data_IF_375092386157
#
_entry.id   IF_375092386157
#
_cell.length_a   1.000
_cell.length_b   1.000
_cell.length_c   1.000
_cell.angle_alpha   90.00
_cell.angle_beta   90.00
_cell.angle_gamma   90.00
#
_symmetry.space_group_name_H-M   'P 1'
#
loop_
_entity.id
_entity.type
_entity.pdbx_description
1 polymer ?
#
# COMPACT_ATOMS: atom_id res chain seq x y z
N UNK A 1 -14.16 15.25 -10.93
CA UNK A 1 -13.30 14.27 -11.22
C UNK A 1 -13.63 12.57 -10.41
N UNK A 2 -13.21 11.59 -11.23
CA UNK A 2 -13.73 10.73 -11.00
C UNK A 2 -12.74 9.44 -10.87
N UNK A 3 -12.65 9.00 -9.33
CA UNK A 3 -11.46 8.13 -8.89
C UNK A 3 -11.62 6.53 -9.10
N UNK A 4 -10.78 5.90 -9.76
CA UNK A 4 -11.61 4.51 -10.08
C UNK A 4 -10.64 3.16 -8.71
N UNK A 5 -11.47 2.63 -7.89
CA UNK A 5 -10.57 2.28 -7.01
C UNK A 5 -10.93 0.38 -7.40
N UNK A 6 -9.74 -0.41 -8.00
CA UNK A 6 -10.05 -1.56 -7.92
C UNK A 6 -8.48 -2.56 -7.68
N UNK A 7 -8.71 -3.45 -7.94
CA UNK A 7 -7.57 -4.55 -7.81
C UNK A 7 -6.53 -4.98 -8.68
N UNK A 8 -6.76 -4.10 -9.97
CA UNK A 8 -5.88 -4.87 -10.98
C UNK A 8 -4.45 -3.75 -10.62
N UNK A 9 -3.78 -4.47 -11.40
CA UNK A 9 -2.09 -4.12 -11.66
C UNK A 9 -1.71 -3.74 -13.41
N UNK A 10 -2.97 -4.28 -13.91
CA UNK A 10 -3.30 -3.96 -15.41
C UNK A 10 -2.80 -2.39 -15.97
N UNK A 11 -1.47 -2.05 -17.15
CA UNK A 11 -1.44 -0.85 -17.45
C UNK A 11 -0.57 -0.34 -16.73
N UNK A 12 -0.31 -0.54 -15.29
CA UNK A 12 0.54 0.66 -14.68
C UNK A 12 1.99 0.79 -15.19
N UNK A 13 2.25 2.38 -15.17
CA UNK A 13 3.28 2.69 -15.96
C UNK A 13 4.70 2.64 -14.36
N UNK A 14 5.09 1.50 -14.28
CA UNK A 14 5.79 1.63 -13.06
C UNK A 14 7.00 2.32 -12.53
N UNK A 15 7.47 3.18 -14.12
CA UNK A 15 8.35 4.25 -13.81
C UNK A 15 7.81 5.19 -13.30
N UNK A 16 6.31 6.09 -13.77
CA UNK A 16 5.56 6.80 -13.03
C UNK A 16 5.32 7.03 -11.87
N UNK A 17 4.99 5.51 -11.42
CA UNK A 17 4.35 5.21 -10.19
C UNK A 17 5.53 5.17 -9.07
N UNK A 18 7.05 4.96 -9.49
CA UNK A 18 7.87 5.13 -8.82
C UNK A 18 8.26 6.37 -8.69
N UNK A 19 8.29 7.39 -9.76
CA UNK A 19 8.49 8.59 -9.65
C UNK A 19 7.29 9.51 -8.78
N UNK A 20 6.39 9.21 -8.69
CA UNK A 20 4.70 9.89 -7.54
C UNK A 20 5.35 9.31 -6.54
N UNK A 21 5.49 8.19 -5.75
CA UNK A 21 5.95 7.50 -4.73
C UNK A 21 6.96 8.57 -4.15
N UNK A 22 7.77 9.12 -5.23
CA UNK A 22 9.25 9.35 -4.46
C UNK A 22 8.78 11.15 -4.24
N UNK A 23 8.32 11.49 -5.16
CA UNK A 23 7.83 13.01 -4.53
C UNK A 23 7.63 12.97 -3.77
N UNK A 24 6.51 12.07 -2.98
CA UNK A 24 5.95 12.09 -1.40
C UNK A 24 7.12 11.39 -0.95
N UNK A 25 8.01 10.58 -1.09
CA UNK A 25 9.08 10.36 -0.11
C UNK A 25 8.36 9.03 0.31
N UNK A 26 8.02 8.24 -0.43
CA UNK A 26 7.11 7.18 -0.54
C UNK A 26 7.85 5.87 -0.81
N UNK A 27 8.71 5.61 -1.84
CA UNK A 27 8.68 4.95 -2.46
C UNK A 27 9.85 3.97 -2.11
N UNK A 28 10.45 4.20 -0.33
CA UNK A 28 11.16 3.81 0.40
C UNK A 28 12.42 3.35 -0.70
N UNK A 29 12.96 3.98 -1.80
CA UNK A 29 14.39 3.45 -2.36
C UNK A 29 14.38 2.49 -3.44
N UNK A 30 13.08 1.79 -3.39
CA UNK A 30 12.74 0.30 -4.62
C UNK A 30 13.08 1.18 -5.94
N UNK A 31 13.58 0.68 -6.84
CA UNK A 31 13.42 0.89 -8.22
C UNK A 31 12.14 0.03 -8.54
N UNK A 32 11.45 0.94 -9.77
CA UNK A 32 10.57 0.47 -10.53
C UNK A 32 10.32 -0.90 -10.61
N UNK A 33 11.55 -1.76 -10.94
CA UNK A 33 11.05 -3.10 -11.15
C UNK A 33 10.97 -3.87 -9.65
N UNK A 34 11.78 -3.49 -8.65
CA UNK A 34 11.40 -3.77 -7.31
C UNK A 34 9.88 -3.43 -6.98
N UNK A 35 9.30 -2.36 -6.68
CA UNK A 35 7.99 -1.60 -7.14
C UNK A 35 7.16 -2.47 -7.39
N UNK A 36 7.09 -2.85 -8.65
CA UNK A 36 6.22 -4.10 -9.52
C UNK A 36 6.28 -5.16 -8.67
N UNK A 37 7.28 -5.63 -8.70
CA UNK A 37 7.26 -7.49 -7.60
C UNK A 37 6.78 -7.21 -6.39
N UNK A 38 6.76 -6.32 -5.54
CA UNK A 38 6.49 -6.24 -4.81
C UNK A 38 4.63 -5.89 -4.32
N UNK A 39 4.29 -5.58 -5.53
CA UNK A 39 2.67 -5.63 -5.41
C UNK A 39 2.71 -7.12 -6.02
N UNK A 40 3.15 -7.31 -7.04
CA UNK A 40 2.79 -8.66 -7.38
C UNK A 40 2.48 -10.02 -6.53
N UNK A 41 3.81 -9.68 -5.54
CA UNK A 41 3.58 -11.06 -4.90
C UNK A 41 2.97 -10.77 -3.47
N UNK A 42 1.97 -9.53 -3.43
CA UNK A 42 1.27 -9.27 -2.16
C UNK A 42 0.06 -9.99 -2.64
N UNK A 43 -0.54 -10.92 -1.74
CA UNK A 43 -2.43 -11.60 -2.30
C UNK A 43 -2.98 -10.66 -2.55
N UNK A 44 -3.49 -9.44 -1.81
CA UNK A 44 -4.26 -8.58 -2.32
C UNK A 44 -3.53 -7.06 -2.44
N UNK A 45 -4.25 -6.34 -3.77
CA UNK A 45 -3.96 -4.72 -3.99
C UNK A 45 -4.88 -4.12 -3.95
N UNK A 46 -4.48 -2.89 -3.59
CA UNK A 46 -5.74 -1.96 -4.20
C UNK A 46 -5.13 -0.68 -4.82
N UNK A 47 -5.79 -0.26 -6.42
CA UNK A 47 -5.51 0.88 -7.04
C UNK A 47 -6.09 1.77 -7.35
N UNK A 48 -5.81 2.78 -6.67
CA UNK A 48 -7.03 4.02 -6.95
C UNK A 48 -6.03 5.06 -8.37
N UNK A 49 -7.27 5.24 -9.61
CA UNK A 49 -6.66 5.69 -10.99
C UNK A 49 -7.75 6.84 -11.09
N UNK A 50 -6.90 8.07 -11.06
CA UNK A 50 -7.87 9.08 -11.53
C UNK A 50 -7.40 9.17 -13.51
N UNK A 51 -8.71 8.81 -14.79
CA UNK A 51 -7.99 8.25 -15.74
C UNK A 51 -6.80 7.26 -16.11
N UNK A 52 -5.83 7.41 -16.06
CA UNK A 52 -5.24 6.44 -16.23
C UNK A 52 -3.99 6.29 -15.41
N UNK A 53 -3.66 7.56 -14.73
CA UNK A 53 -2.88 8.10 -13.33
C UNK A 53 -3.01 7.27 -12.60
N UNK A 54 -2.30 6.50 -11.64
CA UNK A 54 -1.94 5.80 -10.80
C UNK A 54 -1.99 6.91 -9.70
N UNK A 55 -2.72 7.12 -8.70
CA UNK A 55 -3.00 8.36 -7.54
C UNK A 55 -3.25 7.43 -6.18
N UNK A 56 -3.24 6.54 -5.88
CA UNK A 56 -3.36 5.94 -4.71
C UNK A 56 -3.13 4.66 -5.05
N UNK A 57 -2.28 3.54 -3.61
CA UNK A 57 -1.34 2.27 -3.70
C UNK A 57 -1.86 1.98 -2.64
N UNK A 58 -2.05 0.43 -2.14
CA UNK A 58 -2.16 0.01 -1.11
C UNK A 58 -1.89 -1.83 -1.28
N UNK A 59 -1.25 -2.26 -0.73
CA UNK A 59 -0.81 -3.58 -0.50
C UNK A 59 -1.37 -4.89 0.57
N UNK A 60 -2.07 -5.65 0.12
CA UNK A 60 -1.94 -6.35 1.70
C UNK A 60 -1.18 -7.50 1.94
N UNK A 61 -0.08 -8.13 2.57
CA UNK A 61 0.35 -9.57 2.83
C UNK A 61 -0.64 -10.01 3.14
N UNK A 62 -0.98 -11.50 3.18
CA UNK A 62 -2.14 -12.40 3.99
C UNK A 62 -1.46 -14.05 3.65
N UNK A 63 -1.30 -14.76 4.98
CA UNK A 63 -1.94 -16.53 4.56
C UNK A 63 -2.68 -17.30 3.78
N UNK A 64 -4.10 -15.93 3.82
CA UNK A 64 -5.34 -16.42 3.51
C UNK A 64 -6.02 -17.04 4.25
N UNK A 65 -5.47 -17.07 5.43
CA UNK A 65 -5.96 -17.91 7.27
C UNK A 65 -6.50 -17.10 7.85
N UNK A 66 -5.62 -16.17 8.83
CA UNK A 66 -5.83 -15.75 9.93
C UNK A 66 -5.09 -14.70 10.17
N UNK A 67 -3.45 -14.54 9.97
CA UNK A 67 -2.88 -13.10 9.73
C UNK A 67 -2.56 -12.47 8.25
N UNK A 68 -2.71 -10.72 8.33
CA UNK A 68 -2.53 -10.18 7.16
C UNK A 68 -1.74 -8.82 7.75
N UNK A 69 -1.04 -8.48 6.64
CA UNK A 69 0.08 -6.97 6.88
C UNK A 69 0.04 -6.39 6.19
N UNK A 70 -0.85 -4.80 6.60
CA UNK A 70 -1.31 -4.16 5.54
C UNK A 70 0.10 -3.27 5.01
N UNK A 71 0.53 -2.53 3.57
CA UNK A 71 2.08 -1.75 3.57
C UNK A 71 1.28 -1.02 2.49
N UNK A 72 2.24 -0.10 2.21
CA UNK A 72 2.37 0.87 1.50
C UNK A 72 1.37 1.54 0.90
N UNK A 73 0.61 2.17 1.92
CA UNK A 73 -0.53 2.56 2.01
C UNK A 73 -0.52 4.53 1.33
N UNK A 74 -0.79 4.54 0.16
CA UNK A 74 -0.12 5.69 -0.50
C UNK A 74 -1.64 6.64 -1.25
N UNK A 75 -1.64 7.78 -0.62
CA UNK A 75 -2.58 8.58 -1.90
C UNK A 75 -1.69 9.80 -2.31
N UNK A 76 -1.52 10.51 -3.37
CA UNK A 76 -0.64 10.61 -3.86
C UNK A 76 -1.31 12.63 -3.68
N UNK A 77 -0.41 13.69 -3.13
CA UNK A 77 -0.75 14.77 -1.90
C UNK A 77 -1.57 15.35 -2.96
N UNK A 78 -1.46 15.37 -4.24
CA UNK A 78 -2.80 15.83 -5.05
C UNK A 78 -4.06 15.57 -5.19
N UNK A 79 -4.29 14.23 -4.29
CA UNK A 79 -5.39 13.79 -4.39
C UNK A 79 -6.15 13.46 -2.73
N UNK A 80 -5.58 13.95 -1.66
CA UNK A 80 -5.73 13.82 -0.67
C UNK A 80 -7.24 14.35 -0.23
N UNK A 81 -7.76 13.71 1.23
CA UNK A 81 -9.19 14.15 1.39
C UNK A 81 -9.95 14.10 0.06
N UNK A 82 -10.14 13.11 -0.51
CA UNK A 82 -11.18 12.67 -0.95
C UNK A 82 -11.30 11.32 -1.03
N UNK A 83 -11.31 10.83 0.66
CA UNK A 83 -12.02 9.15 0.50
C UNK A 83 -11.08 8.03 -0.19
N UNK A 84 -9.87 8.71 -1.07
CA UNK A 84 -9.31 7.63 -1.69
C UNK A 84 -8.84 6.53 -0.50
N UNK A 85 -7.91 6.83 0.69
CA UNK A 85 -7.54 5.75 1.20
C UNK A 85 -8.35 4.99 1.93
N UNK A 86 -9.42 5.78 2.30
CA UNK A 86 -11.03 4.50 3.22
C UNK A 86 -11.24 3.77 1.99
N UNK A 87 -11.28 4.21 0.91
CA UNK A 87 -12.01 3.43 -0.58
C UNK A 87 -11.10 2.15 -0.30
N UNK A 88 -9.73 2.45 -1.01
CA UNK A 88 -8.59 1.11 -1.04
C UNK A 88 -8.90 -0.34 0.07
N UNK A 89 -8.86 0.57 1.89
CA UNK A 89 -9.23 0.32 2.65
C UNK A 89 -9.84 -0.71 2.88
N UNK A 90 -11.26 -0.34 2.72
CA UNK A 90 -12.19 -0.86 2.51
C UNK A 90 -12.07 -2.62 1.60
N UNK A 91 -11.47 -1.94 0.50
CA UNK A 91 -11.62 -2.82 -0.92
C UNK A 91 -10.84 -4.46 -0.09
N UNK A 92 -9.09 -3.49 0.12
CA UNK A 92 -8.45 -5.02 0.85
C UNK A 92 -9.30 -5.44 2.54
N UNK A 93 -9.91 -4.35 3.37
CA UNK A 93 -10.63 -5.24 4.33
C UNK A 93 -11.62 -6.72 4.11
N UNK A 94 -12.55 -6.12 2.94
CA UNK A 94 -13.15 -7.09 2.87
C UNK A 94 -12.81 -8.34 2.37
N UNK A 95 -11.99 -8.18 1.63
CA UNK A 95 -10.92 -9.69 0.72
C UNK A 95 -10.23 -10.47 2.07
N UNK A 96 -9.96 -10.37 3.29
CA UNK A 96 -9.72 -10.74 4.25
C UNK A 96 -10.76 -10.93 5.31
N UNK A 97 -12.08 -11.62 5.38
CA UNK A 97 -12.47 -11.67 6.28
C UNK A 97 -12.27 -12.79 7.27
N UNK A 98 -12.23 -12.62 8.58
CA UNK A 98 -12.11 -13.38 9.50
C UNK A 98 -10.32 -13.77 10.06
N UNK A 99 -9.46 -12.32 9.18
CA UNK A 99 -8.01 -12.74 9.62
C UNK A 99 -8.31 -11.55 10.46
N UNK A 100 -6.46 -11.34 11.19
CA UNK A 100 -6.20 -10.66 12.10
C UNK A 100 -5.48 -9.79 11.14
N UNK A 101 -5.55 -8.39 10.57
CA UNK A 101 -5.18 -7.56 10.60
C UNK A 101 -3.94 -6.84 11.03
N UNK A 102 -2.54 -6.62 10.24
CA UNK A 102 -1.74 -5.42 11.19
C UNK A 102 -1.34 -4.61 10.31
N UNK A 103 -0.64 -3.38 10.84
CA UNK A 103 -0.10 -2.07 10.39
C UNK A 103 0.13 -1.51 10.85
N UNK A 104 1.83 -1.05 10.51
CA UNK A 104 2.33 -0.11 11.25
C UNK A 104 2.25 1.69 10.43
N UNK A 105 2.09 3.22 11.25
CA UNK A 105 1.88 4.14 11.11
C UNK A 105 2.22 4.71 12.31
N UNK A 106 2.92 6.01 11.63
CA UNK A 106 2.90 6.99 12.26
C UNK A 106 2.43 8.24 12.52
N UNK A 107 1.39 9.03 11.24
CA UNK A 107 0.71 9.42 11.11
C UNK A 107 -0.27 9.44 10.54
N UNK A 108 -1.19 8.38 10.80
CA UNK A 108 -2.66 8.10 10.02
C UNK A 108 -3.14 7.38 11.17
N UNK A 109 -3.16 8.03 12.15
CA UNK A 109 -4.15 7.49 13.19
C UNK A 109 -5.34 7.28 13.24
N UNK A 110 -5.25 8.15 13.10
CA UNK A 110 -7.00 8.90 13.15
C UNK A 110 -7.68 7.99 11.75
N UNK A 111 -7.08 7.87 10.87
CA UNK A 111 -7.82 6.96 9.49
C UNK A 111 -7.91 5.86 9.81
N UNK A 112 -7.01 4.86 10.31
CA UNK A 112 -7.20 3.70 11.63
C UNK A 112 -7.91 3.21 12.12
N UNK A 113 -8.11 4.40 13.07
CA UNK A 113 -9.06 4.26 13.98
C UNK A 113 -10.43 4.23 13.79
N UNK A 114 -11.00 5.21 12.75
CA UNK A 114 -11.86 5.43 11.94
C UNK A 114 -12.49 4.15 11.54
N UNK A 115 -11.75 3.40 10.91
CA UNK A 115 -12.00 1.41 10.25
C UNK A 115 -11.77 0.59 11.61
N UNK A 116 -11.63 0.97 12.81
CA UNK A 116 -11.84 -0.24 13.91
C UNK A 116 -10.61 -0.66 14.37
N UNK A 117 -9.65 -0.11 13.61
CA UNK A 117 -8.06 -0.77 14.33
C UNK A 117 -7.83 -0.24 15.22
N UNK A 118 -7.39 -0.59 16.33
CA UNK A 118 -7.09 -0.40 17.68
C UNK A 118 -5.15 -0.34 17.77
N UNK A 119 -4.65 0.03 18.56
CA UNK A 119 -3.15 0.28 18.97
C UNK A 119 -2.71 -0.57 19.24
N UNK A 120 -1.55 -1.34 19.34
CA UNK A 120 -1.60 -2.51 20.01
C UNK A 120 0.07 -2.40 20.47
N UNK A 121 0.23 -2.82 21.47
CA UNK A 121 2.10 -2.04 21.80
C UNK A 121 3.21 -2.96 21.58
N UNK A 122 3.98 -2.89 21.38
CA UNK A 122 5.42 -3.04 20.87
C UNK A 122 5.39 -4.41 19.46
N UNK A 123 6.03 -3.22 18.76
CA UNK A 123 6.71 -3.56 17.63
C UNK A 123 7.82 -3.97 17.50
N UNK A 124 8.12 -5.04 16.91
CA UNK A 124 9.86 -4.92 17.03
C UNK A 124 9.82 -5.89 15.42
N UNK A 125 11.52 -5.10 14.62
CA UNK A 125 12.18 -5.24 13.20
C UNK A 125 13.09 -5.25 13.64
N UNK A 126 13.58 -5.81 12.28
CA UNK A 126 14.96 -6.08 12.25
C UNK A 126 15.06 -6.52 10.19
N UNK A 127 15.71 -5.48 9.87
CA UNK A 127 16.52 -5.67 8.22
C UNK A 127 17.61 -6.79 8.47
N UNK A 128 16.94 -7.82 7.51
CA UNK A 128 18.22 -8.54 7.44
C UNK A 128 19.56 -8.04 6.42
N UNK A 129 21.04 -7.89 6.66
CA UNK A 129 21.48 -7.48 6.31
C UNK A 129 21.19 -6.11 5.84
N UNK A 130 21.35 -5.35 4.99
CA UNK A 130 21.26 -4.44 3.84
C UNK A 130 19.90 -4.11 2.97
N UNK A 131 19.20 -2.86 3.76
CA UNK A 131 18.30 -2.91 3.01
C UNK A 131 18.23 -2.66 1.57
N UNK A 132 17.20 -3.29 0.87
CA UNK A 132 16.93 -3.82 -0.88
C UNK A 132 18.66 -4.33 -1.25
N UNK A 133 19.07 -4.93 -0.65
CA UNK A 133 20.32 -5.45 -0.83
C UNK A 133 19.79 -6.85 -1.81
N UNK A 134 18.29 -7.20 -2.00
CA UNK A 134 18.25 -7.69 -2.93
C UNK A 134 17.34 -7.35 -4.39
N UNK A 135 17.63 -5.88 -4.59
CA UNK A 135 16.58 -5.12 -5.37
C UNK A 135 17.84 -4.70 -6.48
N UNK A 136 18.36 -5.52 -7.46
CA UNK A 136 18.95 -5.71 -8.83
C UNK A 136 19.42 -4.18 -9.57
N UNK A 137 18.31 -3.23 -9.74
CA UNK A 137 18.32 -2.72 -10.11
C UNK A 137 18.13 -1.15 -9.48
N UNK A 138 18.49 -1.25 -8.02
CA UNK A 138 18.49 -0.05 -7.40
C UNK A 138 19.33 0.99 -7.67
#
# INVERSE_FOLDING_TARGET
>A
MTVRIDDSLDGIDWAQAKADLAADDFDNGRSPDALRRSFEQSRHVAIARDGDRVVGMARLLSDGVCNAYLVDVWTASSHRRQGIATGMMRLLIEAVPGQHVGLQTDDAQALYESLGFEQQPEFWSLVVGTWLANDANR
#
